data_IF_697804874367
#
_entry.id   IF_697804874367
#
_cell.length_a   1.000
_cell.length_b   1.000
_cell.length_c   1.000
_cell.angle_alpha   90.00
_cell.angle_beta   90.00
_cell.angle_gamma   90.00
#
_symmetry.space_group_name_H-M   'P 1'
#
loop_
_entity.id
_entity.type
_entity.pdbx_description
1 polymer ?
#
# COMPACT_ATOMS: atom_id res chain seq x y z
N UNK A 1 7.10 2.06 -15.99
CA UNK A 1 6.64 1.07 -14.47
C UNK A 1 6.16 2.06 -13.77
N UNK A 2 4.71 1.55 -13.54
CA UNK A 2 3.87 2.50 -12.40
C UNK A 2 4.57 2.90 -11.43
N UNK A 3 4.26 4.09 -11.13
CA UNK A 3 4.85 5.03 -10.19
C UNK A 3 4.39 5.86 -9.19
N UNK A 4 4.40 6.34 -7.73
CA UNK A 4 3.90 7.04 -7.13
C UNK A 4 4.79 8.18 -6.93
N UNK A 5 4.80 9.48 -7.15
CA UNK A 5 5.77 10.47 -6.79
C UNK A 5 5.23 10.63 -5.14
N UNK A 6 6.80 10.47 -4.38
CA UNK A 6 6.67 10.59 -2.93
C UNK A 6 7.51 11.49 -2.62
N UNK A 7 8.61 11.67 -3.09
CA UNK A 7 9.61 13.07 -2.56
C UNK A 7 10.03 13.45 -4.37
N UNK A 8 10.14 15.39 -3.94
CA UNK A 8 10.40 16.08 -4.80
C UNK A 8 11.49 16.86 -4.45
N UNK A 9 12.24 16.73 -5.79
CA UNK A 9 13.52 17.79 -5.35
C UNK A 9 13.10 19.42 -4.94
N UNK A 10 14.15 19.78 -4.53
CA UNK A 10 13.90 21.49 -4.31
C UNK A 10 13.50 21.87 -5.19
N UNK A 11 14.48 21.91 -6.52
CA UNK A 11 14.38 22.70 -7.43
C UNK A 11 13.05 22.56 -8.62
N UNK A 12 12.50 21.10 -8.27
CA UNK A 12 11.06 21.33 -8.92
C UNK A 12 10.21 21.82 -7.47
N UNK A 13 10.01 21.87 -6.47
CA UNK A 13 9.07 21.94 -5.84
C UNK A 13 7.74 23.22 -6.31
N UNK A 14 8.21 24.22 -6.69
CA UNK A 14 7.49 24.84 -7.83
C UNK A 14 6.39 24.55 -8.19
N UNK A 15 6.48 23.53 -9.00
CA UNK A 15 5.73 22.76 -10.60
C UNK A 15 4.88 22.13 -9.68
N UNK A 16 4.52 21.84 -8.40
CA UNK A 16 3.74 20.99 -7.69
C UNK A 16 3.30 21.92 -6.74
N UNK A 17 1.68 22.52 -7.20
CA UNK A 17 0.86 23.50 -6.19
C UNK A 17 0.02 22.57 -5.26
N UNK A 18 0.73 21.77 -4.19
CA UNK A 18 -0.06 20.79 -2.92
C UNK A 18 0.44 21.51 -1.80
N UNK A 19 -0.25 21.34 -0.77
CA UNK A 19 0.77 21.64 0.69
C UNK A 19 1.74 20.06 1.17
N UNK A 20 3.29 20.80 0.94
CA UNK A 20 4.06 20.13 1.43
C UNK A 20 4.02 20.31 3.41
N UNK A 21 4.54 18.82 3.55
CA UNK A 21 5.10 18.96 4.91
C UNK A 21 6.20 19.92 5.13
N UNK A 22 6.24 20.50 6.40
CA UNK A 22 7.59 21.03 7.04
C UNK A 22 8.86 20.65 7.28
N UNK A 23 8.75 18.91 7.38
CA UNK A 23 10.05 18.56 7.32
C UNK A 23 10.28 18.38 6.07
N UNK A 24 11.74 17.97 5.91
CA UNK A 24 12.44 17.95 4.71
C UNK A 24 13.19 16.57 4.38
N UNK A 25 14.37 16.06 3.55
CA UNK A 25 14.73 14.79 3.43
C UNK A 25 15.98 15.09 2.94
N UNK A 26 17.37 14.63 2.82
CA UNK A 26 18.50 14.34 1.90
C UNK A 26 18.41 13.08 1.28
N UNK A 27 18.70 13.10 -0.23
CA UNK A 27 19.75 12.02 -0.74
C UNK A 27 20.90 12.57 -0.93
N UNK A 28 21.89 11.98 -0.88
CA UNK A 28 22.99 12.56 -1.14
C UNK A 28 23.02 14.12 -0.89
N UNK A 29 23.42 14.96 -1.71
CA UNK A 29 23.56 16.61 -1.73
C UNK A 29 21.94 16.81 -2.05
N UNK A 30 21.01 16.39 -2.49
CA UNK A 30 19.52 17.04 -2.69
C UNK A 30 18.73 17.05 -2.04
N UNK A 31 18.16 17.95 -1.43
CA UNK A 31 17.31 18.22 -0.64
C UNK A 31 15.55 18.01 -1.87
N UNK A 32 15.04 16.99 -0.63
CA UNK A 32 13.36 16.72 -0.87
C UNK A 32 12.12 17.06 -0.33
N UNK A 33 11.75 17.39 -0.69
CA UNK A 33 9.81 17.83 -0.21
C UNK A 33 8.78 16.75 -0.32
N UNK A 34 8.23 16.73 0.43
CA UNK A 34 7.21 15.67 0.36
C UNK A 34 5.73 16.21 0.54
N UNK A 35 4.68 15.87 -0.63
CA UNK A 35 3.06 16.37 -0.15
C UNK A 35 2.49 15.93 1.38
N UNK A 36 1.83 16.42 1.60
CA UNK A 36 1.20 16.47 3.39
C UNK A 36 0.04 15.30 2.62
N UNK A 37 -0.59 15.14 1.84
CA UNK A 37 -1.33 14.08 1.52
C UNK A 37 -1.26 13.56 0.36
N UNK A 38 -0.28 12.29 0.08
CA UNK A 38 0.32 11.68 -1.38
C UNK A 38 -1.39 11.50 -2.41
N UNK A 39 -1.80 11.01 -1.29
CA UNK A 39 -3.07 9.44 -2.01
C UNK A 39 -4.13 10.34 -1.98
N UNK A 40 -4.63 11.79 -1.89
CA UNK A 40 -6.06 11.99 -2.28
C UNK A 40 -6.09 12.21 -3.93
N UNK A 41 -7.44 12.31 -3.97
CA UNK A 41 -7.82 12.70 -5.34
C UNK A 41 -7.58 13.88 -6.39
N UNK A 42 -7.51 14.48 -5.32
CA UNK A 42 -7.46 16.34 -6.08
C UNK A 42 -5.72 16.21 -5.92
N UNK A 43 -5.01 16.23 -4.87
CA UNK A 43 -3.26 15.93 -5.41
C UNK A 43 -3.03 14.72 -6.45
N UNK A 44 -3.29 13.75 -6.66
CA UNK A 44 -3.04 12.87 -8.00
C UNK A 44 -3.54 13.87 -9.11
N UNK A 45 -4.64 14.37 -9.09
CA UNK A 45 -5.17 15.37 -10.58
C UNK A 45 -3.83 16.00 -10.26
N UNK A 46 -3.76 17.20 -9.95
CA UNK A 46 -2.74 17.92 -9.39
C UNK A 46 -1.11 17.78 -9.84
N UNK A 47 -0.85 16.32 -9.49
CA UNK A 47 0.57 15.54 -9.90
C UNK A 47 0.39 15.25 -11.84
N UNK A 48 -0.24 14.74 -11.98
CA UNK A 48 -0.23 14.49 -13.42
C UNK A 48 -0.55 15.61 -13.89
N UNK A 49 -1.04 16.59 -13.81
CA UNK A 49 -1.09 18.18 -14.76
C UNK A 49 0.16 18.81 -14.62
N UNK A 50 0.51 18.47 -13.48
CA UNK A 50 2.11 18.93 -13.26
C UNK A 50 3.16 18.00 -14.07
N UNK A 51 3.26 16.83 -14.26
CA UNK A 51 4.04 16.07 -14.80
C UNK A 51 3.35 16.31 -16.39
N UNK A 52 2.19 16.42 -17.08
CA UNK A 52 1.94 16.42 -18.35
C UNK A 52 2.72 17.95 -18.79
N UNK A 53 2.61 19.00 -17.95
CA UNK A 53 3.39 20.29 -18.25
C UNK A 53 4.41 19.83 -18.42
N UNK A 54 5.17 19.40 -17.47
CA UNK A 54 6.55 19.90 -17.32
C UNK A 54 7.57 18.68 -17.69
N UNK A 55 6.91 17.21 -17.64
CA UNK A 55 7.73 15.97 -17.71
C UNK A 55 6.61 14.64 -18.18
N UNK A 56 6.73 15.00 -19.42
CA UNK A 56 5.47 14.43 -20.45
C UNK A 56 5.62 12.92 -20.36
N UNK A 57 6.88 12.37 -20.15
CA UNK A 57 7.36 11.10 -20.25
C UNK A 57 6.74 10.14 -19.30
N UNK A 58 6.81 10.97 -18.01
CA UNK A 58 6.02 10.64 -17.02
C UNK A 58 4.74 9.96 -16.57
N UNK A 59 4.06 11.00 -17.85
CA UNK A 59 2.55 10.52 -17.90
C UNK A 59 2.28 9.52 -19.07
N UNK A 60 1.54 8.32 -18.53
CA UNK A 60 1.17 6.93 -19.24
C UNK A 60 -0.23 6.98 -19.13
N UNK A 61 -0.55 6.30 -20.58
CA UNK A 61 -1.89 6.33 -21.12
C UNK A 61 -2.37 4.75 -20.46
N UNK A 62 -3.22 4.76 -19.93
CA UNK A 62 -3.18 3.29 -19.70
C UNK A 62 -4.28 2.63 -20.13
N UNK A 63 -4.24 1.96 -21.55
CA UNK A 63 -5.52 1.19 -22.40
C UNK A 63 -6.15 -0.14 -21.93
N UNK A 64 -5.88 -0.25 -20.52
CA UNK A 64 -6.75 -1.55 -20.32
C UNK A 64 -7.45 -0.91 -19.10
N UNK A 65 -7.34 0.33 -18.63
CA UNK A 65 -8.19 1.11 -17.34
C UNK A 65 -8.66 2.95 -17.90
N UNK A 66 -8.80 2.69 -19.44
CA UNK A 66 -8.88 4.05 -20.15
C UNK A 66 -8.29 5.59 -19.14
N UNK A 67 -7.18 5.54 -18.84
CA UNK A 67 -7.13 6.75 -17.65
C UNK A 67 -5.27 6.96 -18.29
N UNK A 68 -5.10 8.14 -17.09
CA UNK A 68 -3.70 8.40 -17.57
C UNK A 68 -3.35 8.19 -15.82
N UNK A 69 -2.04 7.56 -16.22
CA UNK A 69 -1.24 7.03 -14.77
C UNK A 69 0.38 7.68 -14.96
N UNK A 70 0.78 7.97 -13.73
CA UNK A 70 1.96 8.36 -13.43
C UNK A 70 3.04 7.05 -13.56
N UNK A 71 3.77 6.87 -14.15
CA UNK A 71 4.95 6.49 -14.61
C UNK A 71 6.35 7.00 -14.37
N UNK A 72 7.06 5.92 -14.31
CA UNK A 72 8.89 6.22 -14.05
C UNK A 72 9.32 5.43 -15.81
N UNK A 73 9.60 6.22 -16.87
CA UNK A 73 10.37 5.67 -17.60
C UNK A 73 11.29 4.92 -17.18
N UNK A 74 11.88 3.50 -18.07
CA UNK A 74 12.83 2.56 -17.86
C UNK A 74 14.12 2.99 -17.87
N UNK A 75 14.35 3.97 -19.21
CA UNK A 75 15.31 4.72 -18.96
C UNK A 75 15.77 6.36 -18.18
N UNK A 76 14.63 6.28 -16.97
CA UNK A 76 15.14 7.20 -16.13
C UNK A 76 14.87 7.19 -15.01
N UNK A 77 15.12 5.43 -14.45
CA UNK A 77 15.33 4.76 -13.44
C UNK A 77 17.15 4.55 -13.12
N UNK A 78 17.56 4.90 -11.85
CA UNK A 78 19.03 5.15 -12.03
C UNK A 78 19.35 4.14 -10.91
N UNK A 79 18.17 3.82 -9.34
CA UNK A 79 18.36 2.56 -9.12
C UNK A 79 17.13 2.01 -8.16
N UNK A 80 16.98 1.05 -8.26
CA UNK A 80 15.82 0.00 -7.20
C UNK A 80 15.92 -0.46 -6.01
N UNK A 81 15.59 0.12 -5.40
CA UNK A 81 15.91 -0.26 -3.86
C UNK A 81 15.22 -1.58 -3.67
N UNK A 82 15.36 -2.81 -3.68
CA UNK A 82 14.99 -3.83 -3.57
C UNK A 82 14.72 -4.20 -1.56
N UNK A 83 13.95 -4.57 -0.68
CA UNK A 83 13.46 -4.29 0.10
C UNK A 83 14.72 -5.82 0.84
N UNK A 84 14.50 -6.74 0.64
CA UNK A 84 15.53 -7.73 0.82
C UNK A 84 16.46 -7.33 0.32
N UNK A 85 17.12 -7.22 -0.73
CA UNK A 85 18.44 -6.68 -1.23
C UNK A 85 19.28 -5.40 0.21
N UNK A 86 18.07 -4.68 0.55
CA UNK A 86 18.16 -3.50 1.68
C UNK A 86 18.49 -4.05 2.83
N UNK A 87 17.62 -5.23 3.31
CA UNK A 87 18.14 -5.99 4.52
C UNK A 87 19.79 -6.71 4.39
N UNK A 88 19.55 -7.06 3.57
CA UNK A 88 21.31 -7.88 3.29
C UNK A 88 22.33 -6.64 3.14
N UNK A 89 21.97 -5.80 2.99
CA UNK A 89 23.10 -4.55 2.70
C UNK A 89 23.52 -3.96 3.81
N UNK A 90 22.01 -3.88 4.58
CA UNK A 90 22.12 -3.53 5.69
C UNK A 90 22.87 -4.39 7.18
N UNK A 91 22.80 -5.55 7.00
CA UNK A 91 23.41 -6.21 7.75
C UNK A 91 24.85 -6.39 7.42
N UNK A 92 25.45 -6.02 6.35
CA UNK A 92 26.79 -6.19 6.23
C UNK A 92 27.55 -4.72 6.75
N UNK A 93 26.52 -3.43 7.17
CA UNK A 93 27.26 -2.14 7.55
C UNK A 93 28.38 -2.63 8.62
N UNK A 94 29.15 -2.25 9.07
CA UNK A 94 30.09 -2.77 9.89
C UNK A 94 30.54 -1.87 10.99
N UNK A 95 29.58 -0.34 10.73
CA UNK A 95 29.91 0.71 11.84
C UNK A 95 27.75 0.91 11.65
N UNK A 96 27.04 0.37 12.13
CA UNK A 96 25.58 0.52 11.83
C UNK A 96 25.71 2.04 12.88
N UNK A 97 24.74 3.04 12.79
CA UNK A 97 24.02 4.16 13.38
C UNK A 97 23.10 3.27 14.42
N UNK A 98 22.87 4.15 15.17
CA UNK A 98 21.59 3.28 16.70
C UNK A 98 20.49 3.18 15.87
N UNK A 99 19.88 4.46 14.82
CA UNK A 99 18.33 3.35 13.99
C UNK A 99 18.61 2.13 13.35
N UNK A 100 19.79 2.37 12.73
CA UNK A 100 20.60 0.75 12.06
C UNK A 100 20.81 -0.48 12.71
N UNK A 101 20.80 -0.44 13.93
CA UNK A 101 20.94 -1.61 14.78
C UNK A 101 19.12 -1.61 15.48
N UNK A 102 18.31 -0.70 15.80
CA UNK A 102 17.61 -0.55 16.35
C UNK A 102 16.43 -1.77 15.36
N UNK A 103 16.57 -1.15 14.22
CA UNK A 103 15.80 -1.68 13.21
C UNK A 103 16.43 -3.31 13.18
N UNK A 104 18.15 -3.87 13.42
CA UNK A 104 18.25 -5.22 12.95
C UNK A 104 17.79 -5.91 14.09
N UNK A 105 17.82 -5.24 15.62
CA UNK A 105 17.61 -5.92 16.74
C UNK A 105 15.83 -5.93 16.64
N UNK A 106 15.11 -5.42 16.12
CA UNK A 106 13.83 -5.59 15.91
C UNK A 106 13.16 -6.32 15.28
N UNK A 107 14.02 -6.70 13.88
CA UNK A 107 13.77 -7.67 13.28
C UNK A 107 14.05 -9.26 13.74
N UNK A 108 15.41 -9.10 14.29
CA UNK A 108 16.03 -10.41 14.54
C UNK A 108 14.73 -10.59 15.81
N UNK A 109 14.56 -10.13 16.93
CA UNK A 109 12.97 -9.91 17.77
C UNK A 109 12.32 -10.75 17.27
N UNK A 110 11.64 -10.28 15.84
CA UNK A 110 10.16 -10.42 15.50
C UNK A 110 10.55 -12.05 15.07
N UNK A 111 11.55 -12.06 14.15
CA UNK A 111 12.05 -13.55 13.72
C UNK A 111 12.07 -14.66 14.49
N UNK A 112 12.65 -14.38 15.76
CA UNK A 112 12.85 -15.66 16.59
C UNK A 112 11.74 -15.47 17.17
N UNK A 113 10.46 -14.95 17.20
CA UNK A 113 9.19 -14.96 18.01
C UNK A 113 8.40 -15.84 17.49
N UNK A 114 8.42 -15.64 15.56
CA UNK A 114 7.68 -15.63 14.52
C UNK A 114 8.07 -17.01 14.02
N UNK A 115 9.38 -17.79 14.69
CA UNK A 115 10.11 -18.77 13.62
C UNK A 115 10.37 -18.17 12.30
N UNK A 116 10.08 -17.30 11.30
CA UNK A 116 10.03 -16.74 10.36
C UNK A 116 11.70 -16.36 9.84
N UNK A 117 12.49 -16.70 9.17
CA UNK A 117 13.70 -16.32 8.67
C UNK A 117 14.13 -15.03 8.08
N UNK A 118 14.99 -14.19 8.53
CA UNK A 118 15.27 -13.06 8.01
C UNK A 118 15.84 -12.71 6.57
N UNK A 119 15.56 -13.87 5.79
CA UNK A 119 15.20 -14.20 4.44
C UNK A 119 14.25 -13.56 3.41
N UNK A 120 13.30 -13.84 4.43
CA UNK A 120 11.64 -13.44 4.51
C UNK A 120 10.94 -12.09 4.52
N UNK A 121 12.13 -11.13 5.25
CA UNK A 121 12.05 -9.98 5.72
C UNK A 121 12.92 -9.00 4.97
N UNK A 122 12.55 -7.14 4.86
CA UNK A 122 13.22 -6.46 3.85
C UNK A 122 13.02 -5.27 4.62
N UNK A 123 13.85 -4.32 4.42
CA UNK A 123 13.74 -2.93 4.96
C UNK A 123 13.54 -1.94 3.87
N UNK A 124 13.19 -0.74 4.22
CA UNK A 124 12.38 0.26 3.28
C UNK A 124 12.91 1.10 3.78
N UNK A 125 11.36 2.45 3.66
CA UNK A 125 11.84 3.63 3.49
C UNK A 125 13.38 4.12 3.62
N UNK A 126 12.99 5.59 4.62
CA UNK A 126 14.29 6.06 4.63
C UNK A 126 15.64 5.14 5.26
N UNK A 127 15.31 4.33 5.83
CA UNK A 127 16.62 3.77 5.98
C UNK A 127 17.44 2.60 4.83
N UNK A 128 16.33 2.49 3.85
CA UNK A 128 17.06 1.79 3.10
C UNK A 128 17.32 2.45 1.83
N UNK A 129 17.09 3.73 2.11
CA UNK A 129 17.58 5.11 0.85
C UNK A 129 18.66 5.52 1.62
N UNK A 130 18.98 5.41 2.97
CA UNK A 130 20.45 6.17 3.25
C UNK A 130 19.78 7.74 3.65
N UNK A 131 18.47 7.89 3.64
CA UNK A 131 17.93 9.30 4.05
C UNK A 131 17.65 9.20 5.36
N UNK A 132 17.39 8.08 6.26
CA UNK A 132 17.12 8.56 7.89
C UNK A 132 18.24 9.59 8.47
N UNK A 133 17.47 9.63 9.73
CA UNK A 133 17.82 10.88 11.23
C UNK A 133 17.60 10.30 12.16
N UNK A 134 17.52 10.68 13.01
CA UNK A 134 17.53 9.74 14.88
C UNK A 134 16.09 10.19 14.65
N UNK A 135 15.12 10.58 14.22
CA UNK A 135 13.77 10.59 14.35
C UNK A 135 12.95 9.98 13.50
N UNK A 136 13.90 9.19 12.49
CA UNK A 136 13.23 8.48 11.79
C UNK A 136 12.20 7.05 12.21
N UNK A 137 11.62 6.61 11.57
CA UNK A 137 10.41 5.45 11.70
C UNK A 137 11.22 4.04 10.98
N UNK A 138 11.23 2.92 11.62
CA UNK A 138 11.48 1.75 10.80
C UNK A 138 10.39 0.96 9.81
N UNK A 139 10.78 0.81 8.41
CA UNK A 139 9.55 0.51 7.82
C UNK A 139 10.57 -0.34 7.56
N UNK A 140 9.50 -2.07 7.46
CA UNK A 140 10.02 -3.07 7.12
C UNK A 140 8.78 -4.08 6.23
N UNK A 141 9.27 -5.07 5.66
CA UNK A 141 8.00 -5.75 4.64
C UNK A 141 8.48 -7.40 5.30
N UNK A 142 7.46 -8.27 5.20
CA UNK A 142 7.41 -9.06 5.02
C UNK A 142 6.85 -10.35 3.55
N UNK A 143 7.70 -10.79 3.36
CA UNK A 143 7.09 -11.69 1.86
C UNK A 143 6.44 -12.79 2.31
N UNK A 144 5.28 -12.81 1.16
CA UNK A 144 4.49 -14.17 1.38
C UNK A 144 3.12 -13.72 2.89
N UNK A 145 2.02 -14.02 1.90
CA UNK A 145 1.17 -13.98 2.79
C UNK A 145 1.14 -14.89 3.93
N UNK A 146 1.23 -16.10 4.09
CA UNK A 146 1.35 -17.06 5.22
C UNK A 146 2.41 -16.29 6.37
N UNK A 147 3.61 -16.17 5.86
CA UNK A 147 4.48 -15.35 6.61
C UNK A 147 3.76 -14.14 7.40
N UNK A 148 3.46 -13.54 6.71
CA UNK A 148 3.02 -12.07 7.17
C UNK A 148 2.07 -12.45 8.23
N UNK A 149 0.77 -13.29 7.85
CA UNK A 149 0.19 -13.81 9.03
C UNK A 149 0.54 -14.19 10.58
N UNK A 150 1.79 -15.31 10.09
CA UNK A 150 2.50 -15.78 11.58
C UNK A 150 2.98 -14.51 12.17
N UNK A 151 3.72 -13.99 11.35
CA UNK A 151 5.03 -12.47 11.73
C UNK A 151 3.41 -11.55 12.34
N UNK A 152 2.62 -10.88 12.12
CA UNK A 152 1.40 -10.39 12.45
C UNK A 152 0.64 -11.12 14.16
N UNK A 153 0.88 -12.89 14.15
CA UNK A 153 0.57 -13.24 15.47
C UNK A 153 1.59 -12.99 16.10
N UNK A 154 2.97 -13.07 15.85
CA UNK A 154 3.74 -13.07 16.90
C UNK A 154 4.33 -11.18 16.91
N UNK A 155 3.74 -10.31 16.79
CA UNK A 155 3.93 -9.29 16.91
C UNK A 155 2.62 -8.86 17.70
N UNK A 156 1.79 -9.53 17.64
CA UNK A 156 0.79 -9.08 18.84
C UNK A 156 1.12 -10.06 20.21
N UNK A 157 2.00 -10.94 20.01
CA UNK A 157 2.49 -11.70 21.44
C UNK A 157 3.48 -10.92 22.40
N UNK A 158 4.20 -10.41 21.13
CA UNK A 158 5.30 -9.59 21.86
C UNK A 158 4.70 -7.83 22.16
N UNK A 159 3.38 -7.71 21.96
CA UNK A 159 2.50 -6.78 22.82
C UNK A 159 2.30 -6.87 23.73
N UNK A 160 1.74 -8.49 23.98
CA UNK A 160 0.62 -8.79 25.29
C UNK A 160 2.43 -9.16 26.09
N UNK A 161 3.44 -9.60 25.90
CA UNK A 161 4.37 -9.82 26.83
C UNK A 161 5.13 -8.01 26.81
N UNK A 162 4.28 -7.32 26.66
CA UNK A 162 5.13 -5.66 27.08
C UNK A 162 6.72 -5.23 26.26
N UNK A 163 6.47 -5.92 25.12
CA UNK A 163 8.31 -6.01 24.36
C UNK A 163 7.86 -5.02 23.21
N UNK A 164 6.99 -5.06 22.68
CA UNK A 164 6.30 -3.83 21.57
C UNK A 164 5.16 -3.41 22.41
N UNK A 165 4.49 -1.92 21.17
CA UNK A 165 3.30 -1.74 21.62
C UNK A 165 2.67 -1.38 20.27
N UNK A 166 0.90 -1.51 20.24
CA UNK A 166 0.90 -0.85 18.93
C UNK A 166 0.34 0.62 19.22
N UNK A 167 0.45 1.48 18.04
CA UNK A 167 -0.02 2.77 17.72
C UNK A 167 -1.38 2.99 17.20
N UNK A 168 -2.28 3.50 17.61
CA UNK A 168 -3.92 3.30 17.51
C UNK A 168 -4.40 4.91 17.25
N UNK A 169 -4.14 5.23 16.64
CA UNK A 169 -4.45 7.01 16.32
C UNK A 169 -6.25 7.02 15.82
N UNK A 170 -6.64 5.99 15.08
CA UNK A 170 -8.08 6.20 14.86
C UNK A 170 -8.93 4.40 14.56
N UNK A 171 -10.02 4.43 14.15
CA UNK A 171 -10.09 3.38 13.88
C UNK A 171 -9.56 2.16 12.68
N UNK A 172 -9.25 2.73 11.54
CA UNK A 172 -8.81 1.92 10.83
C UNK A 172 -7.14 0.77 11.12
N UNK A 173 -6.48 1.89 12.10
CA UNK A 173 -5.44 1.76 12.68
C UNK A 173 -5.47 0.52 14.02
N UNK A 174 -6.61 0.93 14.51
CA UNK A 174 -6.84 -0.56 15.21
C UNK A 174 -7.49 -1.53 14.75
N UNK A 175 -7.99 -1.76 13.51
CA UNK A 175 -8.25 -3.01 13.02
C UNK A 175 -7.29 -3.26 11.65
N UNK A 176 -6.25 -2.18 11.37
CA UNK A 176 -5.08 -3.24 10.59
C UNK A 176 -3.81 -3.33 11.61
N UNK A 177 -3.41 -2.73 12.41
CA UNK A 177 -2.29 -3.11 13.63
C UNK A 177 -0.99 -2.75 13.31
N UNK A 178 -0.89 -1.82 11.86
CA UNK A 178 0.44 -2.09 11.17
C UNK A 178 1.51 -0.89 11.98
N UNK A 179 1.61 -0.58 12.90
CA UNK A 179 2.28 0.32 13.20
C UNK A 179 2.24 0.26 14.73
N UNK A 180 3.51 0.11 15.66
CA UNK A 180 3.82 0.09 16.75
C UNK A 180 5.16 0.78 16.92
N UNK A 181 5.66 0.29 18.51
CA UNK A 181 6.97 1.17 19.10
C UNK A 181 7.54 -0.25 19.68
N UNK A 182 9.17 -0.21 19.01
CA UNK A 182 10.13 -0.87 19.75
C UNK A 182 11.10 0.49 20.65
N UNK A 183 11.43 0.09 21.95
CA UNK A 183 12.43 0.82 22.34
C UNK A 183 11.95 2.43 22.05
N UNK A 184 10.87 3.10 22.36
CA UNK A 184 10.65 4.48 21.92
C UNK A 184 10.99 5.03 20.55
N UNK A 185 11.00 3.77 19.50
CA UNK A 185 11.11 4.00 18.23
C UNK A 185 9.43 4.05 17.69
N UNK A 186 9.30 4.39 16.42
CA UNK A 186 7.94 4.39 15.69
C UNK A 186 8.57 2.74 14.62
N UNK A 187 7.66 1.84 14.53
CA UNK A 187 7.85 1.22 13.44
C UNK A 187 6.55 0.86 12.78
N UNK A 188 7.11 0.67 11.21
CA UNK A 188 5.69 0.08 10.38
C UNK A 188 5.91 -1.32 9.79
N UNK A 189 5.10 -1.90 9.73
CA UNK A 189 5.60 -3.34 8.63
C UNK A 189 4.27 -3.31 7.60
N UNK A 190 4.84 -4.09 6.68
CA UNK A 190 3.81 -4.36 5.45
C UNK A 190 4.25 -5.94 4.70
N UNK A 191 3.15 -6.13 3.74
CA UNK A 191 3.23 -7.50 3.53
C UNK A 191 3.83 -7.26 1.66
N UNK A 192 4.51 -8.05 1.06
CA UNK A 192 4.84 -8.17 -0.02
C UNK A 192 5.04 -9.07 -0.25
N UNK A 193 4.50 -9.90 -1.99
CA UNK A 193 4.25 -10.53 -2.75
C UNK A 193 5.50 -11.48 -2.77
N UNK A 194 5.38 -12.47 -2.83
CA UNK A 194 6.50 -13.55 -3.24
C UNK A 194 6.05 -13.36 -4.86
N UNK A 195 7.26 -14.12 -5.52
CA UNK A 195 6.87 -14.02 -7.21
C UNK A 195 5.40 -14.65 -7.44
N UNK A 196 5.59 -15.96 -6.89
CA UNK A 196 5.11 -17.06 -7.15
C UNK A 196 3.45 -16.56 -6.56
N UNK A 197 3.11 -15.81 -5.75
CA UNK A 197 2.03 -14.94 -5.45
C UNK A 197 1.74 -13.72 -6.72
N UNK A 198 2.24 -13.73 -7.50
CA UNK A 198 1.78 -12.37 -8.42
C UNK A 198 1.01 -13.47 -9.29
N UNK A 199 -0.06 -13.24 -9.50
CA UNK A 199 -1.13 -14.49 -10.42
C UNK A 199 -1.23 -13.69 -11.91
N UNK A 200 -1.37 -12.49 -11.97
CA UNK A 200 -1.64 -11.81 -13.19
C UNK A 200 -0.89 -10.91 -13.42
N UNK A 201 -0.37 -10.88 -15.03
CA UNK A 201 0.45 -9.77 -16.15
C UNK A 201 -0.34 -8.68 -16.01
N UNK A 202 0.40 -7.94 -16.33
CA UNK A 202 -0.06 -6.31 -17.12
C UNK A 202 -0.67 -7.08 -18.61
N UNK A 203 -2.02 -5.85 -18.65
CA UNK A 203 -2.65 -6.20 -19.51
C UNK A 203 -3.36 -7.84 -20.30
N UNK A 204 -3.75 -8.52 -18.54
CA UNK A 204 -4.46 -9.36 -18.96
C UNK A 204 -5.39 -9.12 -18.75
N UNK A 205 -6.43 -7.99 -18.37
CA UNK A 205 -7.68 -7.71 -18.37
C UNK A 205 -7.93 -6.19 -18.63
N UNK A 206 -8.87 -5.81 -19.40
CA UNK A 206 -9.39 -4.74 -19.49
C UNK A 206 -10.29 -4.26 -18.22
N UNK A 207 -10.20 -3.20 -17.53
CA UNK A 207 -11.01 -2.52 -16.31
C UNK A 207 -12.30 -1.50 -16.97
N UNK A 208 -13.44 -1.75 -16.98
CA UNK A 208 -14.83 -0.64 -17.34
C UNK A 208 -15.43 -0.25 -16.41
N UNK A 209 -15.14 0.97 -15.71
CA UNK A 209 -16.16 1.75 -15.16
C UNK A 209 -17.37 1.42 -15.02
N UNK A 210 -18.43 1.28 -14.04
CA UNK A 210 -19.76 1.10 -14.23
C UNK A 210 -20.37 2.20 -14.02
N UNK A 211 -20.53 2.87 -12.64
CA UNK A 211 -21.34 2.92 -11.49
C UNK A 211 -20.44 3.15 -9.99
N UNK A 212 -20.56 4.09 -9.32
CA UNK A 212 -20.56 4.27 -8.18
C UNK A 212 -21.95 3.82 -6.93
N UNK A 213 -20.82 2.52 -6.59
CA UNK A 213 -22.10 1.46 -5.21
C UNK A 213 -21.60 2.00 -3.78
N UNK A 214 -22.91 1.79 -3.04
CA UNK A 214 -22.75 1.81 -1.75
C UNK A 214 -23.46 0.67 -1.03
N UNK A 215 -22.61 -0.33 -0.40
CA UNK A 215 -23.25 -1.71 0.03
C UNK A 215 -22.31 -2.01 1.25
N UNK A 216 -22.98 -2.86 1.85
CA UNK A 216 -22.65 -4.11 3.13
C UNK A 216 -22.29 -5.24 2.35
N UNK A 217 -21.30 -5.99 3.21
CA UNK A 217 -20.80 -7.51 2.57
C UNK A 217 -20.14 -8.12 3.63
N UNK A 218 -20.29 -9.16 3.76
CA UNK A 218 -19.19 -10.04 3.92
C UNK A 218 -18.11 -10.23 3.98
N UNK A 219 -16.92 -10.13 4.22
CA UNK A 219 -15.29 -10.76 4.13
C UNK A 219 -15.55 -12.39 3.79
N UNK A 220 -15.62 -12.72 2.74
CA UNK A 220 -15.23 -14.45 2.28
C UNK A 220 -13.80 -15.02 2.62
N UNK A 221 -12.79 -14.24 2.21
CA UNK A 221 -11.75 -14.61 2.17
C UNK A 221 -10.77 -13.41 2.01
N UNK A 222 -9.73 -13.31 3.20
CA UNK A 222 -8.75 -12.13 3.76
C UNK A 222 -7.38 -12.52 2.85
N UNK A 223 -7.29 -13.53 2.16
CA UNK A 223 -5.78 -14.31 1.91
C UNK A 223 -4.86 -12.88 1.39
N UNK A 224 -5.71 -12.04 0.45
CA UNK A 224 -5.03 -10.64 -0.09
C UNK A 224 -4.79 -9.59 0.21
N UNK A 225 -5.78 -9.56 1.75
CA UNK A 225 -6.28 -8.22 2.27
C UNK A 225 -4.68 -7.33 2.84
N UNK A 226 -3.94 -8.24 3.30
CA UNK A 226 -2.38 -7.36 3.63
C UNK A 226 -1.91 -6.77 2.29
N UNK A 227 -1.74 -6.88 1.19
CA UNK A 227 -0.97 -6.50 0.22
C UNK A 227 -1.44 -5.22 -0.42
N UNK A 228 -1.05 -4.79 -1.42
CA UNK A 228 -1.21 -3.33 -2.23
C UNK A 228 -0.96 -3.63 -3.57
N UNK A 229 -2.33 -3.66 -4.35
CA UNK A 229 -4.13 -4.11 -3.55
C UNK A 229 -4.27 -4.53 -2.82
N UNK A 230 -4.88 -4.14 -1.49
CA UNK A 230 -5.46 -5.29 -0.72
C UNK A 230 -7.00 -5.52 -1.65
N UNK A 231 -7.45 -6.45 -1.91
CA UNK A 231 -7.71 -7.57 -2.07
C UNK A 231 -8.91 -8.17 -0.78
N UNK A 232 -10.38 -7.86 -0.88
CA UNK A 232 -11.43 -8.49 -0.10
C UNK A 232 -12.19 -9.34 -0.92
N UNK A 233 -12.11 -10.72 -0.83
CA UNK A 233 -13.58 -11.64 -1.41
C UNK A 233 -14.87 -11.17 -1.15
N UNK A 234 -16.10 -11.43 -1.59
CA UNK A 234 -17.03 -10.79 -0.65
C UNK A 234 -18.41 -11.67 -0.82
N UNK A 235 -19.26 -11.50 -0.18
CA UNK A 235 -20.13 -12.57 0.19
C UNK A 235 -21.42 -11.85 0.61
N UNK A 236 -22.52 -12.27 0.37
CA UNK A 236 -23.82 -11.13 1.50
C UNK A 236 -23.70 -10.03 0.92
N UNK A 237 -23.90 -9.66 -0.58
CA UNK A 237 -23.75 -7.89 -0.96
C UNK A 237 -25.36 -7.21 -0.63
N UNK A 238 -25.11 -6.24 0.29
CA UNK A 238 -26.62 -5.59 0.79
C UNK A 238 -26.41 -4.10 0.22
N UNK A 239 -27.32 -3.60 -0.80
CA UNK A 239 -26.82 -2.69 -1.08
C UNK A 239 -27.68 -1.81 -0.25
N UNK A 240 -27.09 -0.75 -0.04
CA UNK A 240 -27.43 0.59 1.18
C UNK A 240 -28.80 1.47 0.08
N UNK A 241 -28.70 1.66 -0.76
CA UNK A 241 -29.29 2.52 -1.57
C UNK A 241 -30.21 1.85 -2.86
N UNK A 242 -30.67 2.69 -3.78
CA UNK A 242 -31.48 2.01 -4.30
C UNK A 242 -30.87 2.16 -5.97
N UNK A 243 -29.63 2.96 -5.64
CA UNK A 243 -28.68 3.59 -7.06
C UNK A 243 -27.58 1.93 -6.88
N UNK A 244 -27.51 1.17 -5.39
CA UNK A 244 -26.80 0.39 -5.38
C UNK A 244 -27.45 -0.95 -5.61
N UNK A 245 -28.74 -1.30 -6.07
CA UNK A 245 -28.90 -2.67 -6.12
C UNK A 245 -28.77 -3.14 -7.72
N UNK A 246 -28.46 -4.20 -7.35
CA UNK A 246 -27.43 -5.07 -8.65
C UNK A 246 -28.49 -6.05 -8.86
N UNK A 247 -28.87 -6.41 -10.67
CA UNK A 247 -29.21 -8.10 -10.91
C UNK A 247 -28.19 -8.78 -10.42
N UNK A 248 -28.25 -10.19 -9.70
CA UNK A 248 -27.44 -11.39 -9.69
C UNK A 248 -26.20 -11.28 -10.18
N UNK A 249 -26.13 -11.22 -11.52
CA UNK A 249 -25.00 -11.49 -12.39
C UNK A 249 -24.09 -10.41 -12.38
N UNK A 250 -24.73 -8.77 -12.01
CA UNK A 250 -23.43 -8.26 -11.42
C UNK A 250 -23.08 -7.74 -10.55
N UNK A 251 -23.23 -8.40 -8.94
CA UNK A 251 -22.89 -8.21 -8.04
C UNK A 251 -21.43 -8.80 -8.10
N UNK A 252 -20.57 -7.90 -7.40
CA UNK A 252 -19.47 -7.94 -7.32
C UNK A 252 -18.89 -8.98 -6.68
N UNK A 253 -17.92 -9.98 -6.54
CA UNK A 253 -17.08 -11.22 -5.80
C UNK A 253 -16.21 -10.64 -4.86
N UNK A 254 -15.65 -9.24 -5.45
CA UNK A 254 -14.67 -8.54 -4.88
C UNK A 254 -14.24 -7.23 -4.39
N UNK A 255 -13.72 -6.62 -3.42
CA UNK A 255 -13.49 -5.08 -3.52
C UNK A 255 -11.71 -5.17 -3.28
N UNK A 256 -11.29 -4.28 -3.87
CA UNK A 256 -10.02 -3.91 -4.25
C UNK A 256 -9.77 -2.31 -4.09
N UNK A 257 -8.83 -2.49 -3.25
CA UNK A 257 -8.13 -0.79 -3.00
C UNK A 257 -6.44 -0.94 -2.85
N UNK A 258 -5.91 0.51 -3.78
CA UNK A 258 -4.93 1.17 -3.62
C UNK A 258 -4.15 1.43 -2.56
N UNK A 259 -4.92 2.35 -1.34
CA UNK A 259 -5.08 3.12 -0.37
C UNK A 259 -4.77 2.16 1.16
N UNK A 260 -3.64 2.81 1.32
CA UNK A 260 -2.73 1.80 2.26
C UNK A 260 -3.31 1.22 3.73
N UNK A 261 -4.74 2.37 3.89
CA UNK A 261 -5.55 2.56 5.35
C UNK A 261 -6.10 1.45 5.11
N UNK A 262 -6.46 0.78 3.62
CA UNK A 262 -7.83 -0.08 4.25
C UNK A 262 -7.41 -1.54 4.03
N UNK A 263 -6.15 -1.31 3.86
CA UNK A 263 -5.10 -3.00 3.99
C UNK A 263 -5.19 -3.50 5.27
N UNK A 264 -5.67 -5.02 5.31
CA UNK A 264 -5.86 -5.66 6.11
C UNK A 264 -6.63 -5.42 7.33
N UNK A 265 -7.92 -4.41 7.15
CA UNK A 265 -8.94 -4.15 8.09
C UNK A 265 -9.99 -4.58 8.33
N UNK A 266 -10.02 -6.01 7.38
CA UNK A 266 -11.30 -6.78 8.08
C UNK A 266 -10.58 -8.53 8.02
N UNK A 267 -11.44 -9.48 8.37
CA UNK A 267 -11.03 -10.77 8.42
C UNK A 267 -11.85 -11.56 7.20
N UNK A 268 -11.69 -12.79 7.05
CA UNK A 268 -12.75 -13.18 6.48
C UNK A 268 -13.98 -13.89 7.84
N UNK A 269 -15.37 -13.53 7.67
CA UNK A 269 -16.60 -13.32 8.41
C UNK A 269 -17.02 -12.25 9.07
N UNK A 270 -15.91 -10.95 9.06
CA UNK A 270 -15.78 -9.74 9.45
C UNK A 270 -17.28 -8.93 8.46
N UNK A 271 -18.28 -8.38 8.75
CA UNK A 271 -19.06 -7.36 7.81
C UNK A 271 -18.03 -5.74 7.70
N UNK A 272 -18.30 -5.20 6.63
CA UNK A 272 -18.03 -4.31 6.36
C UNK A 272 -18.76 -3.46 5.31
N UNK A 273 -18.55 -1.89 5.17
CA UNK A 273 -19.44 -1.06 4.66
C UNK A 273 -18.15 -0.74 3.51
N UNK A 274 -18.84 -0.47 2.05
CA UNK A 274 -17.80 -0.20 1.60
C UNK A 274 -18.61 1.13 0.54
N UNK A 275 -18.11 2.16 0.39
CA UNK A 275 -18.51 3.00 -1.37
C UNK A 275 -17.25 3.44 -1.69
N UNK A 276 -17.95 2.85 -3.68
CA UNK A 276 -16.71 2.41 -4.34
C UNK A 276 -16.90 3.01 -5.76
N UNK A 277 -16.11 2.41 -6.72
CA UNK A 277 -16.59 2.63 -8.19
C UNK A 277 -16.53 0.90 -8.56
N UNK A 278 -17.82 0.40 -9.38
CA UNK A 278 -18.10 -0.68 -10.01
C UNK A 278 -17.50 -1.00 -11.02
N UNK A 279 -16.55 -2.12 -10.92
CA UNK A 279 -15.60 -2.37 -12.60
C UNK A 279 -16.49 -3.64 -13.04
N UNK A 280 -16.53 -3.65 -14.42
CA UNK A 280 -16.35 -4.73 -15.00
C UNK A 280 -14.63 -5.16 -15.82
N UNK A 281 -14.42 -6.63 -14.93
CA UNK A 281 -13.19 -7.25 -15.28
C UNK A 281 -12.80 -7.92 -16.72
N UNK A 282 -12.89 -7.78 -17.47
CA UNK A 282 -12.76 -8.46 -19.03
C UNK A 282 -10.98 -9.34 -19.41
N UNK A 283 -11.56 -9.68 -18.94
CA UNK A 283 -9.83 -11.11 -20.20
C UNK A 283 -9.71 -10.36 -21.42
N UNK A 284 -8.73 -10.28 -21.64
CA UNK A 284 -8.20 -9.71 -22.94
C UNK A 284 -8.15 -10.91 -23.51
N UNK A 285 -7.61 -12.16 -23.39
CA UNK A 285 -7.96 -13.33 -23.51
C UNK A 285 -8.84 -13.96 -23.02
N UNK A 286 -8.98 -14.70 -24.05
CA UNK A 286 -10.41 -15.77 -23.29
C UNK A 286 -10.13 -16.04 -22.11
N UNK A 287 -11.82 -15.97 -21.20
CA UNK A 287 -12.52 -15.92 -20.12
C UNK A 287 -13.59 -15.85 -19.73
N UNK A 288 -13.80 -15.62 -18.65
CA UNK A 288 -15.43 -14.56 -18.57
C UNK A 288 -15.01 -13.62 -17.46
N UNK A 289 -15.95 -12.78 -17.86
CA UNK A 289 -15.84 -11.39 -16.92
C UNK A 289 -16.65 -11.40 -15.92
N UNK A 290 -16.04 -10.76 -14.87
CA UNK A 290 -16.13 -10.68 -13.53
C UNK A 290 -16.77 -9.02 -13.08
N UNK A 291 -16.96 -8.99 -11.82
CA UNK A 291 -17.09 -7.48 -11.48
C UNK A 291 -16.51 -7.41 -9.99
N UNK A 292 -15.94 -6.15 -9.90
CA UNK A 292 -14.94 -5.51 -8.89
C UNK A 292 -15.42 -4.45 -8.01
N UNK A 293 -15.51 -3.87 -6.96
CA UNK A 293 -15.77 -2.73 -6.50
C UNK A 293 -14.24 -2.01 -6.00
N UNK A 294 -13.55 -1.15 -6.70
CA UNK A 294 -12.73 -0.27 -6.27
C UNK A 294 -12.92 0.55 -5.87
N UNK A 295 -12.26 0.62 -4.48
CA UNK A 295 -11.72 1.82 -3.74
C UNK A 295 -10.58 2.23 -3.85
N UNK A 296 -10.35 4.17 -3.68
CA UNK A 296 -9.32 4.53 -4.12
C UNK A 296 -9.16 4.59 -5.29
N UNK A 297 -9.98 5.15 -6.51
CA UNK A 297 -10.05 5.20 -7.80
C UNK A 297 -9.19 6.89 -8.36
N UNK A 298 -8.99 7.49 -7.43
CA UNK A 298 -8.48 8.98 -7.48
C UNK A 298 -9.78 10.02 -7.79
N UNK A 299 -10.73 9.58 -8.31
CA UNK A 299 -11.97 9.92 -8.83
C UNK A 299 -12.82 10.47 -7.69
N UNK A 300 -12.98 10.28 -6.66
CA UNK A 300 -13.79 10.88 -5.36
C UNK A 300 -13.06 10.61 -3.96
N UNK A 301 -13.31 11.82 -3.11
CA UNK A 301 -12.98 11.32 -2.00
C UNK A 301 -14.13 11.00 -0.95
N UNK A 302 -15.31 10.23 -1.37
CA UNK A 302 -16.30 9.56 -1.22
C UNK A 302 -16.04 8.15 -0.75
N UNK A 303 -14.81 7.76 -1.38
CA UNK A 303 -14.60 6.27 -1.27
C UNK A 303 -14.34 5.56 0.05
N UNK A 304 -14.60 4.47 0.32
CA UNK A 304 -14.37 3.91 2.02
C UNK A 304 -14.41 2.63 1.94
N UNK A 305 -13.88 1.73 2.64
CA UNK A 305 -14.21 0.31 3.16
C UNK A 305 -13.91 0.59 4.66
N UNK A 306 -15.08 0.51 5.44
CA UNK A 306 -15.20 0.65 6.95
C UNK A 306 -15.55 -0.91 7.47
N UNK A 307 -14.84 -1.14 8.74
CA UNK A 307 -15.51 -2.44 9.27
C UNK A 307 -16.78 -2.06 10.14
N UNK A 308 -17.05 -3.01 10.44
CA UNK A 308 -18.61 -3.02 10.68
C UNK A 308 -19.06 -3.16 12.61
#
# INVERSE_FOLDING_TARGET
MLAFLKYIPADFKALFNVDMLTRTWKYGETRLFRAEKLYTAQNYQTFIEAFRKSFPDYVYYDPFRDKELINAPLSSIETVYVPKACLVALNKVTKPDELQKMALDLLALISKQSGIGLADFGIHGSIALNMHAPESDIDFVIYGSQNFRVVEQAIAELVNAGKLSYIVGNRLDAARKFQGRYCGKIFMYNATREPEEVKTRYGAYRYVPIAPLRFQCTVSDDAETMYRPAIYKISSYKPVDSASELPPEKVPDRVVSNIGCYRNIARQGSEIKVAGQLERVEPVEKGKAFYQVVVGTATSEEEYIWPV
#
